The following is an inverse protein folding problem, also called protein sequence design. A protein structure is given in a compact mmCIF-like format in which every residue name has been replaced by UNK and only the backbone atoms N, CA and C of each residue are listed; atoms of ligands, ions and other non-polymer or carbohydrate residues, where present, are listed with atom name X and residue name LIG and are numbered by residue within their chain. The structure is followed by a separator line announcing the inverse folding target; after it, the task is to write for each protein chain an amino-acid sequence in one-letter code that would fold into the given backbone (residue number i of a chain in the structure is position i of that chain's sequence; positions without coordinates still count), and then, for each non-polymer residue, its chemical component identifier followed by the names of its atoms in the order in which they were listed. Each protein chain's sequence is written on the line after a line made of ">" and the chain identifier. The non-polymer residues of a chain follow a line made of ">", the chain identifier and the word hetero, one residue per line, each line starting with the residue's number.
data_IF_594584437982
#
_entry.id   IF_594584437982
#
_cell.length_a   1.000
_cell.length_b   1.000
_cell.length_c   1.000
_cell.angle_alpha   90.00
_cell.angle_beta   90.00
_cell.angle_gamma   90.00
#
_symmetry.space_group_name_H-M   'P 1'
#
loop_
_entity.id
_entity.type
_entity.pdbx_description
1 polymer ?
#
# COMPACT_ATOMS: atom_id res chain seq x y z
N UNK A 1 -36.06 69.16 28.28
CA UNK A 1 -36.18 67.46 28.21
C UNK A 1 -35.10 67.43 29.41
N UNK A 2 -35.64 66.11 30.41
CA UNK A 2 -34.87 66.09 31.69
C UNK A 2 -33.70 65.25 31.06
N UNK A 3 -32.15 65.74 31.62
CA UNK A 3 -30.95 65.48 31.55
C UNK A 3 -30.97 63.85 31.53
N UNK A 4 -31.69 63.67 32.66
CA UNK A 4 -31.55 61.84 32.56
C UNK A 4 -31.77 61.14 31.39
N UNK A 5 -33.02 61.85 30.52
CA UNK A 5 -33.04 60.54 29.64
C UNK A 5 -32.31 61.12 28.54
N UNK A 6 -31.66 62.06 28.35
CA UNK A 6 -30.23 62.78 27.07
C UNK A 6 -29.03 61.32 27.71
N UNK A 7 -28.95 61.53 28.99
CA UNK A 7 -27.90 60.50 29.59
C UNK A 7 -28.08 58.55 28.96
N UNK A 8 -29.78 58.32 29.21
CA UNK A 8 -30.42 57.06 28.68
C UNK A 8 -29.54 57.16 27.09
N UNK A 9 -30.48 57.94 26.54
CA UNK A 9 -30.28 57.79 24.93
C UNK A 9 -28.69 57.18 24.29
N UNK A 10 -27.65 58.15 24.85
CA UNK A 10 -26.43 58.22 24.49
C UNK A 10 -25.76 57.20 24.86
N UNK A 11 -26.18 56.73 26.71
CA UNK A 11 -26.09 55.04 26.83
C UNK A 11 -26.42 53.38 25.89
N UNK A 12 -27.88 54.02 25.38
CA UNK A 12 -28.18 52.94 24.34
C UNK A 12 -27.69 53.05 23.01
N UNK A 13 -27.44 54.26 22.45
CA UNK A 13 -26.28 54.68 20.84
C UNK A 13 -25.28 53.77 21.69
N UNK A 14 -24.20 54.43 22.56
CA UNK A 14 -23.40 53.13 22.62
C UNK A 14 -23.01 51.79 22.57
N UNK A 15 -24.33 51.30 23.44
CA UNK A 15 -24.43 50.06 22.94
C UNK A 15 -24.83 48.97 22.07
N UNK A 16 -25.84 49.57 21.38
CA UNK A 16 -26.24 49.68 19.78
C UNK A 16 -24.71 49.74 18.66
N UNK A 17 -23.84 50.74 18.84
CA UNK A 17 -22.80 50.63 18.26
C UNK A 17 -22.00 49.75 18.67
N UNK A 18 -21.66 49.01 19.81
CA UNK A 18 -20.90 48.30 20.48
C UNK A 18 -21.32 46.92 19.89
N UNK A 19 -22.81 46.56 19.84
CA UNK A 19 -23.40 45.51 19.28
C UNK A 19 -23.35 45.11 17.53
N UNK A 20 -23.14 46.00 17.23
CA UNK A 20 -23.03 46.63 15.50
C UNK A 20 -21.43 46.46 15.40
N UNK A 21 -20.88 46.45 15.74
CA UNK A 21 -19.47 45.98 15.90
C UNK A 21 -18.97 44.47 16.03
N UNK A 22 -19.53 44.59 17.20
CA UNK A 22 -19.56 42.64 17.23
C UNK A 22 -20.02 41.71 16.11
N UNK A 23 -21.52 42.16 15.92
CA UNK A 23 -22.07 41.74 14.51
C UNK A 23 -20.98 42.20 13.35
N UNK A 24 -20.15 42.51 13.02
CA UNK A 24 -19.73 42.66 12.06
C UNK A 24 -18.30 42.36 12.23
N UNK A 25 -17.29 42.43 13.19
CA UNK A 25 -16.56 41.08 13.67
C UNK A 25 -16.82 39.85 13.34
N UNK A 26 -18.03 39.28 13.72
CA UNK A 26 -18.82 37.95 13.58
C UNK A 26 -18.88 37.43 12.45
N UNK A 27 -19.37 38.34 11.56
CA UNK A 27 -19.71 38.01 10.18
C UNK A 27 -18.51 38.04 9.51
N UNK A 28 -17.35 38.94 9.77
CA UNK A 28 -15.95 38.69 8.95
C UNK A 28 -15.31 37.57 9.74
N UNK A 29 -14.98 36.63 11.23
CA UNK A 29 -14.72 35.45 11.19
C UNK A 29 -15.62 34.67 11.19
N UNK A 30 -17.02 34.34 10.48
CA UNK A 30 -17.92 33.80 9.67
C UNK A 30 -17.29 33.06 8.22
N UNK A 31 -17.04 34.41 7.54
CA UNK A 31 -16.56 34.46 5.86
C UNK A 31 -15.19 33.88 5.95
N UNK A 32 -14.27 34.24 7.12
CA UNK A 32 -13.17 33.64 6.97
C UNK A 32 -13.10 32.20 7.42
N UNK A 33 -13.89 31.66 8.35
CA UNK A 33 -13.88 30.54 9.00
C UNK A 33 -14.76 29.34 7.44
N UNK A 34 -15.34 30.06 6.82
CA UNK A 34 -16.25 29.69 5.67
C UNK A 34 -14.62 29.17 4.39
N UNK A 35 -14.01 30.43 4.20
CA UNK A 35 -13.25 30.10 3.36
C UNK A 35 -11.95 29.45 3.51
N UNK A 36 -11.83 29.27 4.92
CA UNK A 36 -10.91 27.96 5.14
C UNK A 36 -11.45 26.69 4.91
N UNK A 37 -12.96 26.29 5.32
CA UNK A 37 -13.67 25.01 4.94
C UNK A 37 -13.52 24.62 3.57
N UNK A 38 -13.71 25.67 2.79
CA UNK A 38 -13.51 25.70 1.20
C UNK A 38 -12.11 24.82 0.67
N UNK A 39 -11.10 26.05 1.57
CA UNK A 39 -9.87 25.18 1.00
C UNK A 39 -9.49 23.83 1.30
N UNK A 40 -10.15 23.16 2.55
CA UNK A 40 -9.79 21.87 3.61
C UNK A 40 -10.65 20.88 2.75
N UNK A 41 -12.12 21.32 2.15
CA UNK A 41 -12.57 20.42 0.73
C UNK A 41 -11.89 20.50 -0.27
N UNK A 42 -11.29 21.80 -0.78
CA UNK A 42 -10.69 21.31 -2.35
C UNK A 42 -9.11 20.58 -1.76
N UNK A 43 -8.74 20.67 -0.72
CA UNK A 43 -7.26 20.00 -0.50
C UNK A 43 -7.73 18.54 -0.17
N UNK A 44 -8.82 17.72 0.73
CA UNK A 44 -9.54 16.97 0.37
C UNK A 44 -9.74 15.96 -0.91
N UNK A 45 -10.98 17.23 -1.53
CA UNK A 45 -10.65 16.85 -2.92
C UNK A 45 -9.56 15.96 -4.00
N UNK A 46 -8.54 17.02 -3.60
CA UNK A 46 -6.95 16.81 -4.59
C UNK A 46 -6.45 15.44 -3.88
N UNK A 47 -6.73 15.59 -2.47
CA UNK A 47 -6.17 14.30 -1.98
C UNK A 47 -7.08 12.66 -2.43
N UNK A 48 -8.45 12.97 -2.48
CA UNK A 48 -9.48 11.87 -2.96
C UNK A 48 -9.49 11.85 -4.61
N UNK A 49 -8.90 12.78 -4.74
CA UNK A 49 -8.79 12.49 -6.45
C UNK A 49 -7.38 11.14 -7.04
N UNK A 50 -7.07 10.56 -6.16
CA UNK A 50 -6.55 9.17 -6.88
C UNK A 50 -7.02 9.18 -7.88
N UNK A 51 -5.82 9.42 -9.01
CA UNK A 51 -6.62 8.70 -10.46
C UNK A 51 -7.00 7.59 -10.13
N UNK A 52 -8.62 7.34 -10.03
CA UNK A 52 -8.91 6.08 -10.37
C UNK A 52 -9.33 6.01 -12.01
N UNK A 53 -7.97 6.09 -12.58
CA UNK A 53 -8.18 4.65 -14.02
C UNK A 53 -8.53 3.69 -13.42
N UNK A 54 -10.02 3.31 -13.28
CA UNK A 54 -11.17 2.61 -13.73
C UNK A 54 -10.93 2.66 -15.41
N UNK A 55 -9.78 2.46 -16.01
CA UNK A 55 -10.27 1.87 -17.47
C UNK A 55 -11.43 0.76 -17.52
N UNK A 56 -12.53 1.60 -17.78
CA UNK A 56 -13.77 0.73 -18.29
C UNK A 56 -12.47 -0.57 -19.50
N UNK A 57 -12.54 -1.88 -19.00
CA UNK A 57 -11.84 -2.68 -19.96
C UNK A 57 -13.13 -3.01 -20.70
N UNK A 58 -12.78 -2.82 -21.81
CA UNK A 58 -13.26 -3.25 -22.78
C UNK A 58 -13.06 -4.48 -22.72
N UNK A 59 -14.11 -5.63 -23.15
CA UNK A 59 -13.98 -6.92 -22.94
C UNK A 59 -12.69 -7.15 -24.05
N UNK A 60 -11.90 -7.88 -23.75
CA UNK A 60 -10.18 -7.42 -24.12
C UNK A 60 -10.66 -9.57 -24.95
N UNK A 61 -11.10 -9.53 -26.44
CA UNK A 61 -10.67 -10.43 -27.02
C UNK A 61 -10.00 -11.58 -26.22
N UNK A 62 -10.52 -12.60 -26.44
CA UNK A 62 -10.19 -14.05 -26.25
C UNK A 62 -8.31 -14.31 -26.12
N UNK A 63 -7.78 -13.87 -24.76
CA UNK A 63 -5.86 -14.43 -24.70
C UNK A 63 -6.61 -15.10 -23.97
N UNK A 64 -5.83 -16.66 -24.89
CA UNK A 64 -5.58 -17.69 -24.15
C UNK A 64 -5.23 -17.42 -22.47
N UNK A 65 -6.06 -17.98 -21.72
CA UNK A 65 -5.50 -17.50 -20.65
C UNK A 65 -4.55 -18.66 -19.92
N UNK A 66 -3.26 -17.87 -19.67
CA UNK A 66 -2.33 -18.46 -19.09
C UNK A 66 -2.52 -19.18 -18.21
N UNK A 67 -2.27 -20.90 -17.79
CA UNK A 67 -2.35 -21.24 -16.81
C UNK A 67 -1.89 -20.60 -15.33
N UNK A 68 -3.04 -20.08 -14.18
CA UNK A 68 -2.14 -19.99 -13.21
C UNK A 68 -1.49 -20.48 -12.49
N UNK A 69 -0.29 -20.46 -11.85
CA UNK A 69 0.89 -21.09 -10.96
C UNK A 69 0.11 -21.61 -10.08
N UNK A 70 0.25 -22.82 -9.89
CA UNK A 70 0.57 -23.29 -8.17
C UNK A 70 0.90 -23.43 -7.36
N UNK A 71 1.01 -23.41 -5.78
CA UNK A 71 1.48 -23.57 -5.02
C UNK A 71 3.00 -24.51 -5.11
N UNK A 72 2.97 -25.49 -5.66
CA UNK A 72 3.69 -26.60 -6.37
C UNK A 72 4.76 -26.06 -7.24
N UNK A 73 4.55 -25.06 -8.24
CA UNK A 73 5.08 -24.65 -9.29
C UNK A 73 5.84 -23.44 -8.70
N UNK A 74 5.21 -22.58 -7.45
CA UNK A 74 6.03 -21.96 -7.13
C UNK A 74 7.41 -22.07 -6.31
N UNK A 75 6.88 -23.42 -5.35
CA UNK A 75 8.00 -23.56 -4.55
C UNK A 75 9.18 -24.48 -5.39
N UNK A 76 8.78 -25.00 -6.28
CA UNK A 76 10.03 -25.85 -7.36
C UNK A 76 10.72 -24.76 -7.72
N UNK A 77 10.29 -23.43 -8.36
CA UNK A 77 10.97 -22.19 -8.95
C UNK A 77 12.10 -22.04 -7.57
N UNK A 78 11.51 -21.58 -6.43
CA UNK A 78 11.96 -20.96 -5.07
C UNK A 78 12.91 -21.68 -4.76
N UNK A 79 12.68 -23.36 -4.93
CA UNK A 79 13.78 -24.43 -5.19
C UNK A 79 14.76 -23.83 -5.95
N UNK A 80 14.57 -24.35 -6.95
CA UNK A 80 15.64 -23.95 -8.33
C UNK A 80 16.78 -22.80 -8.01
N UNK A 81 16.15 -21.66 -7.77
CA UNK A 81 16.51 -20.43 -7.06
C UNK A 81 18.00 -20.20 -6.61
N UNK A 82 17.08 -20.76 -5.52
CA UNK A 82 17.75 -20.96 -3.75
C UNK A 82 19.17 -21.78 -4.24
N UNK A 83 18.94 -22.88 -5.14
CA UNK A 83 19.90 -24.34 -5.04
C UNK A 83 21.09 -23.90 -6.11
N UNK A 84 20.31 -22.87 -7.38
CA UNK A 84 21.54 -21.92 -7.85
C UNK A 84 22.77 -21.15 -7.28
N UNK A 85 21.65 -20.43 -6.67
CA UNK A 85 22.38 -18.57 -5.92
C UNK A 85 22.36 -18.71 -4.63
N UNK A 86 22.40 -20.09 -3.88
CA UNK A 86 22.31 -20.28 -2.00
C UNK A 86 21.60 -19.29 -1.68
N UNK A 87 21.70 -18.37 -0.59
CA UNK A 87 21.06 -17.59 0.48
C UNK A 87 20.54 -16.58 0.05
N UNK A 88 19.38 -16.25 -0.43
CA UNK A 88 18.80 -14.69 -0.62
C UNK A 88 17.45 -14.12 0.08
N UNK A 89 17.51 -12.69 0.17
CA UNK A 89 16.40 -12.02 0.38
C UNK A 89 15.34 -12.67 -0.06
N UNK A 90 14.13 -12.48 0.69
CA UNK A 90 13.08 -12.68 0.64
C UNK A 90 12.29 -11.85 -0.71
N UNK A 91 12.81 -10.42 -1.11
CA UNK A 91 12.50 -9.66 -2.12
C UNK A 91 13.21 -9.92 -2.75
N UNK A 92 14.53 -10.33 -3.06
CA UNK A 92 14.90 -10.68 -4.70
C UNK A 92 14.58 -12.39 -4.74
N UNK A 93 14.58 -12.96 -4.13
CA UNK A 93 13.77 -14.55 -4.10
C UNK A 93 12.29 -14.32 -5.14
N UNK A 94 11.36 -12.79 -4.64
CA UNK A 94 10.31 -12.75 -5.23
C UNK A 94 10.35 -12.40 -6.52
N UNK A 95 11.13 -11.39 -7.09
CA UNK A 95 11.53 -10.91 -8.25
C UNK A 95 11.57 -12.13 -9.21
N UNK A 96 12.94 -12.98 -8.71
CA UNK A 96 13.30 -13.93 -9.90
C UNK A 96 12.40 -15.08 -10.01
N UNK A 97 11.56 -15.65 -8.98
CA UNK A 97 10.70 -16.57 -8.90
C UNK A 97 9.57 -15.95 -10.13
N UNK A 98 9.24 -14.58 -9.65
CA UNK A 98 7.86 -14.02 -10.30
C UNK A 98 8.55 -13.95 -11.93
N UNK A 99 10.00 -13.93 -12.25
CA UNK A 99 10.39 -13.56 -13.41
C UNK A 99 10.57 -14.63 -14.03
N UNK A 100 10.99 -15.91 -13.56
CA UNK A 100 11.23 -17.56 -14.52
C UNK A 100 9.62 -18.41 -14.52
N UNK A 101 8.88 -17.48 -13.70
CA UNK A 101 7.58 -17.87 -13.47
C UNK A 101 6.86 -17.88 -14.83
N UNK A 102 7.07 -16.22 -15.43
CA UNK A 102 6.63 -15.57 -16.50
C UNK A 102 7.25 -16.22 -17.69
N UNK A 103 8.46 -16.58 -17.81
CA UNK A 103 9.06 -17.07 -18.75
C UNK A 103 8.51 -18.72 -19.26
N UNK A 104 8.04 -19.75 -17.68
CA UNK A 104 7.53 -20.73 -18.26
C UNK A 104 5.91 -20.31 -18.65
N UNK A 105 5.31 -19.21 -19.01
CA UNK A 105 4.52 -18.68 -19.54
C UNK A 105 3.08 -18.65 -18.70
N UNK A 106 3.58 -19.09 -17.33
CA UNK A 106 2.94 -18.50 -16.11
C UNK A 106 1.79 -17.17 -15.82
N UNK A 107 0.77 -17.37 -15.61
CA UNK A 107 -0.19 -15.87 -14.50
C UNK A 107 0.68 -15.97 -13.44
N UNK A 108 1.03 -14.45 -13.46
CA UNK A 108 1.39 -13.73 -11.88
C UNK A 108 0.43 -13.65 -11.27
N UNK A 109 -1.19 -13.33 -11.53
CA UNK A 109 -2.27 -12.92 -10.95
C UNK A 109 -2.37 -13.22 -9.32
N UNK A 110 -1.85 -15.14 -8.87
CA UNK A 110 -2.30 -15.39 -7.46
C UNK A 110 -0.67 -15.44 -6.75
N UNK A 111 0.43 -14.99 -8.00
CA UNK A 111 1.97 -15.06 -7.37
C UNK A 111 2.11 -14.91 -5.81
N UNK A 112 1.92 -13.46 -5.72
CA UNK A 112 2.30 -12.69 -4.34
C UNK A 112 1.62 -13.37 -3.49
N UNK A 113 0.32 -14.02 -3.30
CA UNK A 113 -0.45 -15.23 -2.20
C UNK A 113 0.55 -16.68 -2.25
N UNK A 114 0.66 -16.87 -3.16
CA UNK A 114 1.17 -18.21 -3.67
C UNK A 114 2.73 -17.89 -2.84
N UNK A 115 3.37 -17.09 -3.19
CA UNK A 115 4.60 -17.00 -2.67
C UNK A 115 4.60 -17.01 -1.29
N UNK A 116 4.24 -15.58 -0.39
CA UNK A 116 3.38 -15.73 1.01
C UNK A 116 3.32 -17.12 1.59
N UNK A 117 3.01 -17.85 1.03
CA UNK A 117 1.96 -19.39 1.38
C UNK A 117 3.55 -20.32 1.35
N UNK A 118 4.29 -20.09 0.33
CA UNK A 118 5.49 -21.20 0.47
C UNK A 118 6.53 -20.54 1.54
N UNK A 119 6.55 -19.28 1.90
CA UNK A 119 7.76 -18.84 3.32
C UNK A 119 7.27 -19.81 4.17
N UNK A 120 6.49 -20.60 4.44
CA UNK A 120 6.17 -20.91 5.27
C UNK A 120 6.15 -22.58 5.83
N UNK A 121 6.86 -23.05 4.32
CA UNK A 121 6.80 -24.07 3.69
C UNK A 121 7.74 -24.63 4.79
N UNK A 122 7.86 -25.91 5.24
CA UNK A 122 9.41 -26.34 5.78
C UNK A 122 10.45 -27.03 5.66
N UNK A 123 10.36 -26.76 3.82
CA UNK A 123 11.54 -26.79 3.28
C UNK A 123 12.56 -26.08 3.19
N UNK A 124 12.08 -24.46 3.72
CA UNK A 124 12.86 -23.61 3.25
C UNK A 124 12.95 -22.92 5.11
N UNK A 125 14.18 -22.41 4.96
CA UNK A 125 14.97 -22.14 6.22
C UNK A 125 15.12 -20.41 6.25
N UNK A 126 14.75 -19.44 6.95
CA UNK A 126 15.24 -18.65 7.71
C UNK A 126 16.96 -18.26 7.94
N UNK A 127 17.69 -18.04 7.52
CA UNK A 127 19.08 -17.63 7.91
C UNK A 127 19.11 -16.35 8.28
N UNK A 128 20.31 -15.68 8.97
CA UNK A 128 20.51 -14.69 9.39
C UNK A 128 19.93 -13.36 8.60
N UNK A 129 19.08 -12.11 9.14
CA UNK A 129 19.37 -10.83 8.44
C UNK A 129 17.63 -11.20 7.44
N UNK A 130 16.81 -12.34 7.15
CA UNK A 130 15.84 -12.74 6.44
C UNK A 130 16.45 -13.04 5.20
N UNK A 131 17.21 -13.69 5.31
CA UNK A 131 17.26 -14.28 4.03
C UNK A 131 17.23 -15.82 3.91
N UNK A 132 16.51 -16.43 3.13
CA UNK A 132 15.66 -17.64 2.83
C UNK A 132 16.72 -18.77 1.91
N UNK A 133 16.99 -20.06 2.94
CA UNK A 133 17.61 -21.12 1.95
C UNK A 133 17.22 -22.58 2.01
N UNK A 134 17.46 -23.10 1.79
CA UNK A 134 16.65 -24.73 1.58
C UNK A 134 17.53 -24.96 3.14
N UNK A 135 16.51 -25.70 3.64
CA UNK A 135 17.20 -26.70 4.89
C UNK A 135 17.82 -27.94 3.84
N UNK A 136 19.41 -27.71 4.34
CA UNK A 136 19.90 -28.65 4.14
C UNK A 136 19.25 -30.37 4.26
N UNK A 137 19.01 -31.07 3.10
CA UNK A 137 19.17 -32.31 2.93
C UNK A 137 20.47 -33.13 3.52
N UNK A 138 20.77 -33.50 4.13
CA UNK A 138 22.13 -34.38 4.49
C UNK A 138 22.83 -34.75 3.30
N UNK A 139 23.54 -34.30 2.76
CA UNK A 139 24.57 -34.55 1.46
C UNK A 139 25.21 -36.01 2.12
N UNK A 140 24.46 -36.83 1.34
CA UNK A 140 24.46 -38.47 1.08
C UNK A 140 26.41 -38.48 0.44
N UNK A 141 27.30 -38.19 0.67
CA UNK A 141 28.57 -38.32 0.07
C UNK A 141 28.03 -39.45 -0.70
N UNK A 142 28.92 -39.44 -2.31
CA UNK A 142 29.31 -40.31 -3.25
C UNK A 142 30.17 -41.72 -2.09
N UNK A 143 29.62 -42.71 -1.72
CA UNK A 143 29.97 -43.59 -1.41
C UNK A 143 30.97 -44.17 -2.88
N UNK A 144 32.27 -43.54 -3.09
CA UNK A 144 33.59 -44.52 -3.48
C UNK A 144 33.28 -46.02 -3.68
N UNK A 145 33.01 -46.52 -4.32
CA UNK A 145 33.00 -48.15 -4.40
C UNK A 145 34.50 -48.25 -4.72
N UNK A 146 35.54 -48.57 -4.09
CA UNK A 146 36.46 -49.18 -4.31
C UNK A 146 37.05 -50.12 -5.32
N UNK A 147 36.89 -50.09 -6.55
CA UNK A 147 36.67 -51.54 -7.40
C UNK A 147 38.24 -51.83 -6.70
N UNK A 148 38.08 -53.22 -6.45
CA UNK A 148 39.37 -54.16 -5.74
C UNK A 148 39.88 -54.20 -7.36
N UNK A 149 41.14 -54.51 -7.48
CA UNK A 149 42.10 -55.61 -8.61
C UNK A 149 42.06 -57.14 -8.32
#
# INVERSE_FOLDING_TARGET
>A
MSTAVAEIRDKLRAIRDLCLADTKDLRTQLAEAEQELEQVDTALAAIGEKPSRRKKRKPAATSERRPCATKAEVLAVIHEILGENGSMPAVGLKKLAGEKLRERGKSLSMFAALFAKCLGDPSLVEKTAGSLSLTAAPRTEPKERKVGF
#
